data_IF_152869929233
#
_entry.id   IF_152869929233
#
_cell.length_a   1.000
_cell.length_b   1.000
_cell.length_c   1.000
_cell.angle_alpha   90.00
_cell.angle_beta   90.00
_cell.angle_gamma   90.00
#
_symmetry.space_group_name_H-M   'P 1'
#
loop_
_entity.id
_entity.type
_entity.pdbx_description
1 polymer ?
#
# COMPACT_ATOMS: atom_id res chain seq x y z
N UNK A 1 5.41 -15.40 11.35
CA UNK A 1 5.23 -14.67 10.05
C UNK A 1 5.11 -12.92 10.25
N UNK A 2 6.60 -12.24 9.90
CA UNK A 2 6.75 -11.01 9.99
C UNK A 2 6.30 -10.44 8.51
N UNK A 3 5.27 -9.58 8.53
CA UNK A 3 5.68 -8.77 7.64
C UNK A 3 6.14 -7.75 7.78
N UNK A 4 6.49 -7.13 6.84
CA UNK A 4 7.82 -5.86 6.36
C UNK A 4 7.09 -4.83 6.35
N UNK A 5 5.55 -4.87 6.54
CA UNK A 5 4.92 -3.32 6.95
C UNK A 5 5.89 -3.32 8.79
N UNK A 6 5.94 -4.23 9.51
CA UNK A 6 5.94 -3.91 10.69
C UNK A 6 7.47 -3.75 10.76
N UNK A 7 8.42 -3.47 9.76
CA UNK A 7 9.86 -2.82 9.70
C UNK A 7 9.86 -2.03 9.44
N UNK A 8 8.65 -1.17 8.89
CA UNK A 8 8.92 0.04 8.01
C UNK A 8 9.10 1.26 9.00
N UNK A 9 8.60 1.13 10.22
CA UNK A 9 8.78 2.32 11.51
C UNK A 9 9.97 1.82 11.81
N UNK A 10 10.45 0.69 12.33
CA UNK A 10 11.63 0.27 12.73
C UNK A 10 12.91 1.04 12.13
N UNK A 11 12.81 0.74 10.65
CA UNK A 11 14.29 0.99 9.88
C UNK A 11 14.17 2.71 9.28
N UNK A 12 14.95 3.41 9.09
CA UNK A 12 14.52 4.98 8.49
C UNK A 12 14.80 4.77 7.41
N UNK A 13 15.61 3.72 6.73
CA UNK A 13 15.61 3.79 5.11
C UNK A 13 14.56 3.84 4.34
N UNK A 14 13.55 3.92 4.55
CA UNK A 14 12.02 3.83 4.33
C UNK A 14 11.89 4.85 4.07
N UNK A 15 12.39 6.53 4.23
CA UNK A 15 11.61 7.44 4.21
C UNK A 15 12.53 8.56 3.55
N UNK A 16 12.41 8.80 3.00
CA UNK A 16 12.75 10.07 2.07
C UNK A 16 11.91 11.08 2.23
N UNK A 17 12.81 12.21 2.94
CA UNK A 17 12.78 14.34 3.48
C UNK A 17 11.45 13.48 4.40
N UNK A 18 11.51 12.63 5.47
CA UNK A 18 10.64 12.21 6.10
C UNK A 18 9.31 11.62 6.10
N UNK A 19 8.91 10.81 4.38
CA UNK A 19 8.07 10.56 4.27
C UNK A 19 8.14 9.21 3.42
N UNK A 20 7.48 8.52 3.69
CA UNK A 20 7.23 7.25 2.98
C UNK A 20 6.60 7.53 1.33
N UNK A 21 7.37 6.43 0.47
CA UNK A 21 6.91 6.82 -0.94
C UNK A 21 6.13 5.55 -1.04
N UNK A 22 4.88 5.15 -1.67
CA UNK A 22 4.31 4.07 -2.10
C UNK A 22 3.78 4.04 -3.26
N UNK A 23 3.73 2.78 -3.97
CA UNK A 23 3.38 2.29 -4.61
C UNK A 23 1.99 1.17 -4.78
N UNK A 24 0.51 0.97 -5.02
CA UNK A 24 -0.05 -0.23 -4.69
C UNK A 24 -0.42 -0.38 -6.37
N UNK A 25 -0.06 -1.18 -6.62
CA UNK A 25 -0.09 -2.07 -8.34
C UNK A 25 -1.41 -2.86 -8.55
N UNK A 26 -2.17 -3.28 -8.93
CA UNK A 26 -2.56 -4.00 -9.33
C UNK A 26 -2.66 -4.96 -11.07
N UNK A 27 -1.92 -5.86 -10.97
CA UNK A 27 -1.01 -5.96 -11.72
C UNK A 27 -2.42 -7.21 -12.98
N UNK A 28 -3.27 -7.22 -12.70
CA UNK A 28 -5.09 -8.11 -13.52
C UNK A 28 -5.64 -6.53 -14.12
N UNK A 29 -5.18 -5.56 -13.38
CA UNK A 29 -5.66 -4.76 -14.27
C UNK A 29 -5.19 -4.31 -15.66
N UNK A 30 -5.75 -3.80 -16.92
CA UNK A 30 -4.97 -3.34 -18.15
C UNK A 30 -4.87 -2.46 -17.93
N UNK A 31 -3.80 -2.08 -18.97
CA UNK A 31 -3.44 -0.68 -18.76
C UNK A 31 -2.72 0.27 -17.84
N UNK A 32 -3.64 1.32 -17.69
CA UNK A 32 -3.52 2.40 -16.22
C UNK A 32 -3.31 1.45 -15.17
N UNK A 33 -2.77 1.04 -14.16
CA UNK A 33 -2.97 0.36 -13.27
C UNK A 33 -2.50 0.00 -11.68
N UNK A 34 -2.49 1.23 -11.34
CA UNK A 34 -1.66 1.60 -10.25
C UNK A 34 -1.91 2.93 -9.41
N UNK A 35 -1.71 3.32 -8.34
CA UNK A 35 -1.87 4.54 -7.65
C UNK A 35 -0.56 4.74 -7.06
N UNK A 36 0.43 5.92 -7.14
CA UNK A 36 1.90 6.38 -6.66
C UNK A 36 1.50 7.73 -5.62
N UNK A 37 1.75 7.28 -4.36
CA UNK A 37 1.77 8.45 -3.24
C UNK A 37 2.93 8.42 -2.32
N UNK A 38 2.73 9.35 -1.43
CA UNK A 38 3.40 9.56 -0.20
C UNK A 38 2.83 9.77 0.66
N UNK A 39 3.32 9.25 2.46
CA UNK A 39 2.76 9.77 3.07
C UNK A 39 3.60 9.61 4.83
N UNK A 40 3.35 10.39 5.35
CA UNK A 40 4.82 10.71 6.58
C UNK A 40 4.30 9.61 7.39
N UNK A 41 2.96 8.41 7.66
CA UNK A 41 3.46 7.54 8.61
C UNK A 41 3.23 6.27 8.25
N UNK A 42 3.51 4.97 8.20
CA UNK A 42 3.36 3.81 7.56
C UNK A 42 1.82 3.94 7.80
N UNK A 43 1.36 2.58 7.25
CA UNK A 43 -0.34 2.62 6.94
C UNK A 43 -0.64 1.95 7.97
N UNK A 44 0.25 1.23 8.42
CA UNK A 44 0.13 0.16 9.87
C UNK A 44 -0.47 1.10 10.96
N UNK A 45 -0.15 2.17 11.11
CA UNK A 45 0.38 2.77 12.14
C UNK A 45 -0.79 3.92 12.45
N UNK A 46 -1.19 5.08 11.23
CA UNK A 46 -1.90 5.82 11.15
C UNK A 46 -3.40 4.93 11.36
N UNK A 47 -4.11 5.38 12.20
CA UNK A 47 -5.46 5.12 12.03
C UNK A 47 -6.77 6.15 11.26
N UNK A 48 -7.86 5.41 10.91
CA UNK A 48 -9.13 6.10 10.53
C UNK A 48 -9.19 6.86 11.87
N UNK A 49 -9.75 8.00 11.56
CA UNK A 49 -10.98 9.05 12.47
C UNK A 49 -12.46 8.71 12.32
N UNK A 50 -13.05 7.54 12.27
CA UNK A 50 -14.44 7.64 11.76
C UNK A 50 -15.37 8.81 12.06
N UNK A 51 -15.14 10.00 12.78
CA UNK A 51 -15.97 11.24 13.19
C UNK A 51 -15.70 12.17 12.15
N UNK A 52 -14.63 12.37 11.14
CA UNK A 52 -14.36 12.91 10.52
C UNK A 52 -14.37 12.67 8.69
N UNK A 53 -16.11 13.08 8.69
CA UNK A 53 -16.76 12.17 7.32
C UNK A 53 -16.66 13.54 6.24
N UNK A 54 -15.84 14.26 6.20
CA UNK A 54 -16.06 15.72 5.24
C UNK A 54 -15.62 15.12 4.08
N UNK A 55 -15.92 15.44 2.83
CA UNK A 55 -15.18 15.18 1.55
C UNK A 55 -13.29 15.61 1.79
N UNK A 56 -12.63 16.48 2.53
CA UNK A 56 -11.62 16.79 2.63
C UNK A 56 -10.43 15.80 4.01
N UNK A 57 -11.58 14.92 4.16
CA UNK A 57 -10.92 14.34 5.39
C UNK A 57 -10.43 12.74 5.31
N UNK A 58 -10.70 12.23 4.25
CA UNK A 58 -10.20 11.06 3.76
C UNK A 58 -8.78 11.08 3.61
N UNK A 59 -7.46 11.82 3.76
CA UNK A 59 -6.04 11.84 3.16
C UNK A 59 -5.47 11.26 4.73
N UNK A 60 -4.14 10.27 4.15
CA UNK A 60 -3.55 10.40 5.28
C UNK A 60 -2.50 11.39 5.68
N UNK A 61 -1.66 11.61 6.38
CA UNK A 61 -1.33 12.55 7.45
C UNK A 61 0.43 12.59 6.43
N UNK A 62 0.43 13.69 5.77
CA UNK A 62 1.22 14.42 4.57
C UNK A 62 1.19 13.72 3.20
N UNK A 63 -0.07 13.70 3.09
CA UNK A 63 -0.40 12.84 1.64
C UNK A 63 0.03 13.93 0.21
N UNK A 64 0.49 13.32 -0.60
CA UNK A 64 1.54 13.62 -1.89
C UNK A 64 1.40 12.93 -2.81
N UNK A 65 0.82 12.95 -4.01
CA UNK A 65 0.46 13.08 -5.38
C UNK A 65 1.77 12.73 -5.97
N UNK A 66 2.44 11.46 -6.24
CA UNK A 66 3.31 11.14 -7.40
C UNK A 66 2.91 11.01 -8.75
N UNK A 67 2.14 10.15 -8.91
CA UNK A 67 1.16 9.82 -9.81
C UNK A 67 0.03 8.57 -9.47
N UNK A 68 -1.36 9.51 -9.49
CA UNK A 68 -2.17 8.57 -9.26
C UNK A 68 -3.66 8.74 -10.27
N UNK A 69 -3.90 7.56 -10.19
CA UNK A 69 -4.85 7.18 -11.65
C UNK A 69 -6.27 6.68 -11.01
N UNK A 70 -6.41 6.07 -9.90
CA UNK A 70 -7.85 6.00 -9.03
C UNK A 70 -8.01 6.85 -8.30
N UNK A 71 -9.02 7.93 -8.19
CA UNK A 71 -9.19 8.68 -6.64
C UNK A 71 -10.90 8.68 -7.03
N UNK A 72 -11.35 7.51 -7.39
CA UNK A 72 -13.06 7.38 -6.79
C UNK A 72 -12.87 6.49 -5.57
N UNK A 73 -13.62 7.19 -4.19
CA UNK A 73 -14.22 6.81 -3.20
C UNK A 73 -13.34 7.36 -2.76
N UNK A 74 -12.81 8.31 -2.73
CA UNK A 74 -12.05 9.16 -1.74
C UNK A 74 -10.53 8.84 -0.97
N UNK A 75 -9.78 8.07 -2.50
CA UNK A 75 -8.66 7.76 -2.06
C UNK A 75 -7.74 8.71 -1.52
N UNK A 76 -6.83 8.61 -0.85
CA UNK A 76 -6.12 9.54 -0.32
C UNK A 76 -4.44 8.85 0.52
N UNK A 77 -4.25 7.91 -0.13
CA UNK A 77 -3.16 7.18 0.72
C UNK A 77 -3.79 5.84 1.75
N UNK A 78 -2.77 5.07 2.41
CA UNK A 78 -3.34 3.72 2.94
C UNK A 78 -3.05 4.04 4.74
N UNK A 79 -4.58 3.70 5.33
CA UNK A 79 -4.70 3.63 6.70
C UNK A 79 -4.77 2.61 7.34
N UNK A 80 -4.50 2.09 8.21
CA UNK A 80 -5.00 1.22 9.45
C UNK A 80 -6.85 1.35 9.38
N UNK A 81 -7.22 0.25 9.15
CA UNK A 81 -8.72 0.54 9.15
C UNK A 81 -9.35 0.16 10.26
N UNK A 82 -10.05 1.05 11.13
CA UNK A 82 -10.61 1.41 12.32
C UNK A 82 -12.59 0.79 12.47
N UNK A 83 -12.76 0.70 11.88
CA UNK A 83 -14.41 0.70 11.16
C UNK A 83 -15.09 -0.12 10.23
N UNK A 84 -15.62 0.36 9.17
CA UNK A 84 -16.95 -0.66 9.07
C UNK A 84 -16.74 -0.95 7.47
N UNK A 85 -15.52 -1.48 7.68
CA UNK A 85 -14.58 -2.74 6.47
C UNK A 85 -13.68 -3.55 7.35
N UNK A 86 -13.93 -4.52 6.82
CA UNK A 86 -13.15 -5.87 6.85
C UNK A 86 -12.08 -6.18 6.20
N UNK A 87 -10.89 -5.43 6.59
CA UNK A 87 -9.11 -5.47 6.24
C UNK A 87 -8.70 -5.10 7.04
N UNK A 88 -7.32 -4.87 6.75
CA UNK A 88 -6.20 -4.45 7.92
C UNK A 88 -5.69 -3.14 7.29
N UNK A 89 -5.87 -2.80 6.27
CA UNK A 89 -5.39 -1.21 5.73
C UNK A 89 -6.46 -1.22 4.63
N UNK A 90 -6.57 0.06 4.18
CA UNK A 90 -7.28 0.61 3.07
C UNK A 90 -6.93 1.96 2.92
N UNK A 91 -7.98 2.04 1.51
CA UNK A 91 -7.34 4.04 0.91
C UNK A 91 -8.83 4.59 0.90
N UNK A 92 -10.16 3.93 1.48
CA UNK A 92 -11.05 4.65 0.87
C UNK A 92 -11.33 5.46 3.10
N UNK A 93 -10.50 5.86 3.54
CA UNK A 93 -10.57 6.47 4.80
C UNK A 93 -11.68 6.90 5.73
N UNK A 94 -11.76 6.56 6.47
CA UNK A 94 -13.16 7.03 7.20
C UNK A 94 -14.90 6.76 6.43
N UNK A 95 -14.85 5.98 5.55
CA UNK A 95 -15.83 5.68 4.75
C UNK A 95 -16.22 4.45 4.74
N UNK A 96 -17.27 3.55 4.60
CA UNK A 96 -17.74 1.92 4.70
C UNK A 96 -17.84 2.10 3.29
N UNK A 97 -16.52 1.97 2.23
CA UNK A 97 -16.24 0.75 1.23
C UNK A 97 -15.04 0.40 1.46
N UNK A 98 -14.57 -0.53 1.08
CA UNK A 98 -13.46 -1.64 0.57
C UNK A 98 -13.12 -1.27 -0.06
N UNK A 99 -12.85 -0.73 -1.30
CA UNK A 99 -11.35 -0.14 -2.39
C UNK A 99 -10.62 -0.24 -1.88
N UNK A 100 -9.31 -0.30 -2.57
CA UNK A 100 -7.50 -0.11 -2.51
C UNK A 100 -7.12 -0.75 -1.25
N UNK A 101 -8.01 -2.06 -0.10
CA UNK A 101 -7.89 -2.79 0.80
C UNK A 101 -6.96 -3.66 0.68
N UNK A 102 -5.69 -3.68 1.90
CA UNK A 102 -4.76 -5.11 1.91
C UNK A 102 -5.55 -5.61 2.95
N UNK A 103 -5.15 -6.71 2.81
CA UNK A 103 -5.65 -7.88 3.52
C UNK A 103 -7.57 -8.08 4.02
N UNK A 104 -8.14 -7.81 2.73
CA UNK A 104 -9.30 -7.81 3.05
C UNK A 104 -10.02 -9.01 3.90
N UNK A 105 -11.10 -9.10 4.31
CA UNK A 105 -11.37 -10.75 4.74
C UNK A 105 -12.67 -10.69 5.10
N UNK A 106 -13.63 -11.76 4.88
CA UNK A 106 -14.91 -12.02 5.18
C UNK A 106 -15.60 -10.93 3.90
N UNK A 107 -15.18 -11.12 2.74
CA UNK A 107 -15.83 -10.46 1.24
C UNK A 107 -15.44 -11.99 0.11
N UNK A 108 -16.11 -12.96 -0.21
CA UNK A 108 -15.91 -14.26 -0.54
C UNK A 108 -15.11 -14.29 -1.66
N UNK A 109 -14.99 -13.16 -2.42
CA UNK A 109 -14.73 -12.86 -3.64
C UNK A 109 -13.55 -12.71 -4.35
N UNK A 110 -12.82 -12.36 -3.63
CA UNK A 110 -10.87 -11.70 -3.91
C UNK A 110 -10.57 -10.29 -3.29
N UNK A 111 -9.53 -9.57 -3.64
CA UNK A 111 -9.17 -9.13 -3.22
C UNK A 111 -9.64 -7.59 -3.91
N UNK A 112 -9.80 -6.84 -3.30
CA UNK A 112 -10.20 -4.80 -3.48
C UNK A 112 -9.40 -4.54 -4.24
N UNK A 113 -10.29 -4.52 -5.81
CA UNK A 113 -9.61 -3.24 -7.21
C UNK A 113 -9.89 -2.27 -6.47
N UNK A 114 -9.64 -1.10 -7.48
CA UNK A 114 -9.79 0.26 -7.61
C UNK A 114 -11.39 0.11 -8.49
N UNK A 115 -12.08 1.48 -8.38
CA UNK A 115 -13.56 1.46 -8.58
C UNK A 115 -13.35 0.99 -10.07
N UNK A 116 -14.21 0.77 -10.96
CA UNK A 116 -14.24 0.60 -12.35
C UNK A 116 -13.66 -0.61 -12.84
N UNK A 117 -12.85 -1.43 -12.08
CA UNK A 117 -11.81 -2.32 -12.47
C UNK A 117 -13.00 -3.74 -12.50
N UNK A 118 -12.47 -4.77 -13.00
CA UNK A 118 -13.06 -6.21 -11.81
C UNK A 118 -12.76 -6.06 -10.56
N UNK A 119 -13.89 -6.39 -9.49
CA UNK A 119 -14.01 -5.78 -8.27
C UNK A 119 -13.38 -6.47 -7.53
N UNK A 120 -12.77 -7.52 -8.29
CA UNK A 120 -12.01 -8.56 -7.20
C UNK A 120 -10.86 -8.69 -7.56
N UNK A 121 -9.51 -8.60 -7.39
CA UNK A 121 -8.18 -9.25 -8.20
C UNK A 121 -7.72 -10.24 -7.36
N UNK A 122 -7.38 -11.34 -7.75
CA UNK A 122 -6.39 -12.39 -7.16
C UNK A 122 -5.12 -11.75 -6.26
N UNK A 123 -4.55 -10.52 -7.52
CA UNK A 123 -3.46 -10.10 -7.06
C UNK A 123 -3.55 -8.52 -6.98
N UNK A 124 -2.61 -8.00 -5.42
CA UNK A 124 -2.17 -7.00 -5.47
C UNK A 124 -1.20 -6.78 -4.84
N UNK A 125 0.27 -5.54 -5.27
CA UNK A 125 1.17 -5.51 -4.78
C UNK A 125 1.24 -3.88 -3.97
N UNK A 126 1.69 -4.13 -2.54
CA UNK A 126 2.04 -2.65 -2.65
C UNK A 126 3.35 -2.75 -2.18
N UNK A 127 4.54 -1.77 -3.11
CA UNK A 127 5.46 -1.63 -3.49
C UNK A 127 6.06 -0.33 -2.18
N UNK A 128 7.16 -0.28 -0.89
CA UNK A 128 7.71 0.83 -0.49
C UNK A 128 9.34 1.41 -1.30
N UNK A 129 9.15 2.22 -1.44
CA UNK A 129 10.64 2.81 -2.03
C UNK A 129 11.55 2.97 -1.26
N UNK A 130 12.92 2.39 -1.38
CA UNK A 130 13.75 2.43 -0.57
C UNK A 130 14.74 3.35 -0.89
N UNK A 131 15.77 4.01 0.15
CA UNK A 131 16.41 5.47 0.19
C UNK A 131 18.15 4.83 -0.31
N UNK A 132 18.13 3.09 -0.07
CA UNK A 132 19.28 2.88 0.15
C UNK A 132 19.47 1.44 -0.06
N UNK A 133 20.36 0.59 -1.12
CA UNK A 133 20.49 -0.14 -1.79
C UNK A 133 21.54 -0.96 -1.27
N UNK A 134 22.08 -0.51 0.22
CA UNK A 134 23.10 -1.14 1.08
C UNK A 134 21.84 -2.07 1.80
N UNK A 135 20.77 -1.89 2.17
CA UNK A 135 19.32 -2.54 2.58
C UNK A 135 19.16 -3.60 1.45
N UNK A 136 19.14 -3.36 0.38
CA UNK A 136 19.31 -4.73 -0.71
C UNK A 136 20.25 -5.50 -0.10
N UNK A 137 21.59 -5.35 0.11
CA UNK A 137 22.57 -6.15 0.59
C UNK A 137 22.61 -6.90 2.03
N UNK A 138 21.82 -6.21 2.82
CA UNK A 138 21.34 -6.67 4.71
C UNK A 138 20.17 -7.64 4.69
N UNK A 139 18.78 -7.19 3.67
CA UNK A 139 18.17 -8.31 3.67
C UNK A 139 18.69 -9.23 2.20
N UNK A 140 19.43 -9.24 1.32
CA UNK A 140 19.67 -10.55 0.39
C UNK A 140 20.70 -11.31 1.37
N UNK A 141 21.45 -11.06 2.40
CA UNK A 141 21.76 -11.76 3.16
C UNK A 141 21.10 -12.66 4.06
N UNK A 142 19.51 -12.17 4.77
CA UNK A 142 18.46 -12.67 5.32
C UNK A 142 17.78 -13.28 4.62
N UNK A 143 17.30 -13.34 2.96
CA UNK A 143 16.16 -13.48 2.29
C UNK A 143 16.27 -14.66 1.59
N UNK A 144 16.92 -14.51 0.75
CA UNK A 144 17.69 -16.06 -0.25
C UNK A 144 19.13 -16.56 0.08
N UNK A 145 19.26 -17.65 0.17
CA UNK A 145 19.30 -19.11 -0.40
C UNK A 145 17.97 -18.98 -1.40
N UNK A 146 18.07 -18.58 -2.70
CA UNK A 146 17.62 -19.05 -3.84
C UNK A 146 17.63 -17.37 -4.72
N UNK A 147 18.54 -18.11 -5.73
CA UNK A 147 18.94 -17.49 -7.40
C UNK A 147 17.76 -16.06 -7.56
N UNK A 148 18.17 -14.94 -7.76
CA UNK A 148 18.52 -14.92 -9.85
C UNK A 148 19.19 -13.51 -9.84
N UNK A 149 20.45 -13.74 -10.68
CA UNK A 149 21.82 -12.98 -11.47
C UNK A 149 20.86 -12.10 -12.51
N UNK A 150 21.63 -10.97 -12.27
CA UNK A 150 20.85 -10.01 -13.55
C UNK A 150 19.84 -9.36 -14.06
N UNK A 151 19.02 -7.85 -13.36
CA UNK A 151 19.21 -6.99 -13.96
C UNK A 151 19.28 -5.62 -13.29
N UNK A 152 19.33 -4.15 -13.61
CA UNK A 152 19.79 -3.19 -12.73
C UNK A 152 18.99 -2.58 -12.45
N UNK A 153 17.70 -2.45 -12.56
CA UNK A 153 16.60 -1.87 -11.69
C UNK A 153 15.09 -3.06 -10.86
N UNK A 154 15.28 -3.13 -9.66
CA UNK A 154 14.48 -3.82 -9.04
C UNK A 154 13.49 -2.92 -7.94
N UNK A 155 12.35 -3.16 -8.95
CA UNK A 155 11.12 -2.63 -8.05
C UNK A 155 10.76 -4.35 -7.80
N UNK A 156 10.73 -4.48 -6.25
CA UNK A 156 10.44 -5.59 -5.94
C UNK A 156 8.53 -5.81 -5.48
N UNK A 157 7.91 -6.50 -6.31
CA UNK A 157 6.81 -7.28 -6.17
C UNK A 157 6.49 -8.07 -5.10
N UNK A 158 5.58 -7.26 -4.01
CA UNK A 158 5.21 -8.44 -2.97
C UNK A 158 4.06 -8.97 -3.69
N UNK A 159 4.16 -10.47 -3.09
CA UNK A 159 2.63 -11.36 -3.66
C UNK A 159 2.03 -11.67 -2.10
N UNK A 160 0.91 -10.58 -2.13
CA UNK A 160 0.02 -11.35 -0.86
C UNK A 160 -0.85 -12.29 -1.39
N UNK A 161 -1.04 -13.47 -1.21
CA UNK A 161 -1.85 -14.60 -0.96
C UNK A 161 -2.58 -13.95 -0.20
#
# INVERSE_FOLDING_TARGET
>A
MYSVLSDLEIESNYKINNKYEFLLHYPEVNGINYNWWRQTLSPTIQTENLTQQNSDDHFVLGYEVVDVHFTDFNWGGLSLTKGYVSSYINGNINLPSWHYAIGAYGFEKGIPGPFGSDHYLNFVALYAKINSLNMIRCNTIKAYRNSFLNSNVFLYVFNLM
#
